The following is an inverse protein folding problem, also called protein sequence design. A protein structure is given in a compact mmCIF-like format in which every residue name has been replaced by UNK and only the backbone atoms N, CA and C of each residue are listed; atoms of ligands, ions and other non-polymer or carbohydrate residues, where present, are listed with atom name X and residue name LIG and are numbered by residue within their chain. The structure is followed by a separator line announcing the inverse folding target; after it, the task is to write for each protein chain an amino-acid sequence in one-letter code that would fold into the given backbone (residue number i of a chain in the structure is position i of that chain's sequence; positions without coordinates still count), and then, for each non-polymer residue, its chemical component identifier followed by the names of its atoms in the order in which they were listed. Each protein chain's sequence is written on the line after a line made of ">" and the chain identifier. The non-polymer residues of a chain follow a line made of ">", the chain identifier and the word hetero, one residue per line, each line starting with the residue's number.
data_IF_938105914772
#
_entry.id   IF_938105914772
#
_cell.length_a   1.000
_cell.length_b   1.000
_cell.length_c   1.000
_cell.angle_alpha   90.00
_cell.angle_beta   90.00
_cell.angle_gamma   90.00
#
_symmetry.space_group_name_H-M   'P 1'
#
loop_
_entity.id
_entity.type
_entity.pdbx_description
1 polymer ?
#
# COMPACT_ATOMS: atom_id res chain seq x y z
N UNK A 1 15.74 -5.13 -18.88
CA UNK A 1 14.98 -5.91 -18.05
C UNK A 1 14.01 -4.95 -17.43
N UNK A 2 13.05 -4.64 -17.87
CA UNK A 2 12.10 -4.15 -17.06
C UNK A 2 12.19 -4.29 -15.19
N UNK A 3 12.13 -3.22 -14.71
CA UNK A 3 11.78 -3.08 -12.85
C UNK A 3 11.47 -2.54 -12.65
N UNK A 4 10.28 -3.60 -12.19
CA UNK A 4 9.05 -3.40 -11.17
C UNK A 4 9.86 -3.66 -9.75
N UNK A 5 9.53 -2.88 -8.68
CA UNK A 5 9.85 -2.97 -7.58
C UNK A 5 8.56 -2.04 -7.22
N UNK A 6 7.95 -3.39 -5.85
CA UNK A 6 7.42 -3.37 -4.76
C UNK A 6 7.81 -3.07 -3.30
N UNK A 7 7.61 -2.02 -2.71
CA UNK A 7 8.10 -1.67 -1.16
C UNK A 7 6.68 -1.83 -0.55
N UNK A 8 7.32 -1.73 0.52
CA UNK A 8 5.68 -2.27 1.93
C UNK A 8 6.61 -0.86 2.85
N UNK A 9 5.31 -0.09 3.14
CA UNK A 9 5.95 0.75 4.63
C UNK A 9 4.67 0.41 5.44
N UNK A 10 5.38 0.72 6.94
CA UNK A 10 4.37 0.13 7.98
C UNK A 10 4.46 1.97 8.91
N UNK A 11 2.98 2.02 9.27
CA UNK A 11 3.24 3.45 10.09
C UNK A 11 3.92 2.83 11.28
N UNK A 12 4.87 3.84 11.58
CA UNK A 12 5.33 3.86 12.85
C UNK A 12 4.89 5.24 13.65
N UNK A 13 3.81 6.18 13.99
CA UNK A 13 3.58 7.35 14.53
C UNK A 13 1.96 6.42 14.70
N UNK A 14 1.49 7.15 16.26
CA UNK A 14 0.01 6.96 16.53
C UNK A 14 -0.54 8.10 16.80
N UNK A 15 -1.05 8.99 16.64
CA UNK A 15 -1.67 10.21 16.68
C UNK A 15 -1.56 10.21 18.49
N UNK A 16 -2.11 9.56 19.17
CA UNK A 16 -2.31 9.56 20.60
C UNK A 16 -0.71 9.55 21.03
N UNK A 17 0.36 8.60 20.51
CA UNK A 17 1.44 8.18 21.66
C UNK A 17 2.58 8.80 20.51
N UNK A 18 2.78 9.29 19.35
CA UNK A 18 3.74 9.74 19.24
C UNK A 18 4.36 8.37 18.22
N UNK A 19 6.01 8.47 18.02
CA UNK A 19 6.74 7.34 17.44
C UNK A 19 7.14 6.18 18.00
N UNK A 20 6.41 5.06 17.65
CA UNK A 20 6.10 3.79 18.14
C UNK A 20 7.88 2.94 18.20
N UNK A 21 8.50 3.73 17.30
CA UNK A 21 9.92 3.46 17.76
C UNK A 21 11.26 4.01 18.27
N UNK A 22 12.48 3.84 17.91
CA UNK A 22 13.24 5.00 18.05
C UNK A 22 13.54 6.13 16.78
N UNK A 23 13.31 5.19 15.71
CA UNK A 23 13.21 5.90 15.02
C UNK A 23 11.87 7.31 14.32
N UNK A 24 12.36 8.57 14.42
CA UNK A 24 11.50 9.74 14.49
C UNK A 24 11.20 9.69 12.90
N UNK A 25 10.73 8.72 12.02
CA UNK A 25 10.04 8.20 10.70
C UNK A 25 8.28 7.89 11.06
N UNK A 26 7.43 8.89 9.98
CA UNK A 26 6.65 8.32 10.54
C UNK A 26 6.20 7.20 9.63
N UNK A 27 6.45 6.57 8.43
CA UNK A 27 6.76 4.93 8.38
C UNK A 27 8.23 4.37 8.05
N UNK A 28 8.32 3.35 8.03
CA UNK A 28 9.33 2.62 8.52
C UNK A 28 9.04 1.32 7.19
N UNK A 29 9.96 1.33 6.13
CA UNK A 29 10.45 -0.22 5.12
C UNK A 29 9.84 -1.33 6.23
N UNK A 30 9.16 -2.49 5.15
CA UNK A 30 8.63 -3.56 6.29
C UNK A 30 10.13 -4.66 6.66
N UNK A 31 11.00 -3.98 5.70
CA UNK A 31 12.45 -5.60 6.28
C UNK A 31 12.99 -4.25 7.21
N UNK A 32 12.63 -3.00 7.63
CA UNK A 32 13.52 -2.69 8.82
C UNK A 32 13.20 -3.43 10.30
N UNK A 33 14.19 -3.44 11.05
CA UNK A 33 14.22 -3.95 12.22
C UNK A 33 13.32 -3.82 13.07
N UNK A 34 13.07 -2.64 13.30
CA UNK A 34 11.83 -2.04 13.71
C UNK A 34 10.31 -2.01 13.40
N UNK A 35 10.40 -2.43 12.59
CA UNK A 35 8.98 -2.46 11.38
C UNK A 35 8.07 -3.49 12.16
N UNK A 36 8.58 -4.36 12.76
CA UNK A 36 7.55 -5.32 13.64
C UNK A 36 7.49 -5.03 14.40
N UNK A 37 7.55 -4.18 15.96
CA UNK A 37 7.66 -3.60 16.95
C UNK A 37 6.34 -2.06 16.55
N UNK A 38 6.97 -1.39 14.57
CA UNK A 38 5.54 -0.58 14.96
C UNK A 38 4.49 -0.89 14.33
N UNK A 39 4.53 -2.09 13.70
CA UNK A 39 3.31 -2.68 12.94
C UNK A 39 2.93 -3.21 14.86
N UNK A 40 2.85 -4.53 15.94
CA UNK A 40 2.50 -4.61 16.80
C UNK A 40 1.47 -3.39 17.40
N UNK A 41 2.46 -2.54 17.61
CA UNK A 41 2.08 -1.13 18.31
C UNK A 41 0.81 -0.64 17.75
N UNK A 42 0.98 -0.34 16.23
CA UNK A 42 -0.63 -0.03 15.74
C UNK A 42 -1.56 -0.82 15.86
N UNK A 43 -1.37 -1.88 15.42
CA UNK A 43 -2.43 -3.13 15.58
C UNK A 43 -2.93 -2.97 17.28
N UNK A 44 -2.01 -2.87 17.92
CA UNK A 44 -2.53 -2.87 19.40
C UNK A 44 -3.66 -1.47 19.67
N UNK A 45 -3.36 -0.63 19.17
CA UNK A 45 -3.91 0.65 18.91
C UNK A 45 -5.23 0.81 18.52
N UNK A 46 -5.33 -0.15 17.22
CA UNK A 46 -6.62 -0.40 16.05
C UNK A 46 -7.42 -1.65 16.76
N UNK A 47 -7.41 -2.16 18.18
CA UNK A 47 -7.98 -3.62 17.99
C UNK A 47 -7.59 -4.81 17.46
N UNK A 48 -6.45 -4.40 16.48
CA UNK A 48 -6.11 -5.03 16.05
C UNK A 48 -7.25 -5.73 14.21
N UNK A 49 -7.83 -4.06 14.26
CA UNK A 49 -8.52 -4.25 12.92
C UNK A 49 -8.13 -4.14 11.89
N UNK A 50 -7.11 -3.05 11.87
CA UNK A 50 -6.36 -2.01 10.44
C UNK A 50 -4.54 -2.19 11.47
N UNK A 51 -4.32 -1.67 10.33
CA UNK A 51 -2.71 -1.80 9.86
C UNK A 51 -2.73 -0.51 8.70
N UNK A 52 -2.39 0.32 9.24
CA UNK A 52 -1.56 1.33 8.40
C UNK A 52 -0.68 1.61 7.82
N UNK A 53 0.06 1.92 6.96
CA UNK A 53 0.94 2.05 5.72
C UNK A 53 0.72 2.38 4.51
N UNK A 54 1.81 2.31 3.80
CA UNK A 54 1.70 2.13 2.29
C UNK A 54 2.18 1.39 1.59
N UNK A 55 1.77 1.31 0.15
CA UNK A 55 2.88 0.59 -0.81
C UNK A 55 3.53 1.39 -1.49
N UNK A 56 4.74 0.72 -1.93
CA UNK A 56 5.57 2.31 -3.31
C UNK A 56 5.88 0.92 -4.22
N UNK A 57 4.74 1.39 -5.45
CA UNK A 57 5.10 1.24 -6.64
C UNK A 57 5.80 1.43 -7.88
N UNK A 58 7.22 1.38 -8.23
CA UNK A 58 8.19 1.55 -9.18
C UNK A 58 8.41 0.48 -10.29
N UNK A 59 8.01 1.00 -11.38
CA UNK A 59 8.44 0.71 -12.54
C UNK A 59 9.21 1.60 -13.81
N UNK A 60 10.24 0.93 -14.42
CA UNK A 60 11.22 1.64 -15.06
C UNK A 60 11.12 3.11 -14.57
N UNK A 61 11.62 3.38 -13.12
CA UNK A 61 12.11 4.76 -12.86
C UNK A 61 10.75 5.76 -12.56
N UNK A 62 10.04 4.67 -12.93
CA UNK A 62 7.92 5.95 -12.73
C UNK A 62 7.47 5.26 -11.47
N UNK A 63 7.22 6.48 -10.69
CA UNK A 63 6.54 5.65 -9.14
C UNK A 63 5.08 5.93 -9.79
N UNK A 64 4.18 4.82 -9.50
CA UNK A 64 2.73 5.22 -9.53
C UNK A 64 2.10 4.61 -8.16
N UNK A 65 2.40 4.27 -6.91
CA UNK A 65 1.93 4.87 -5.84
C UNK A 65 3.48 5.15 -5.02
N UNK A 66 2.85 6.14 -4.07
CA UNK A 66 3.68 6.29 -2.88
C UNK A 66 2.87 6.93 -1.71
N UNK A 67 3.60 7.25 -0.79
CA UNK A 67 3.35 7.49 0.76
C UNK A 67 1.89 8.85 0.43
N UNK A 68 1.61 10.02 -0.41
CA UNK A 68 0.27 10.11 -0.42
C UNK A 68 -0.80 8.91 -0.76
N UNK A 69 -0.59 8.06 -0.85
CA UNK A 69 -1.59 6.94 -1.51
C UNK A 69 -1.63 5.55 -0.35
N UNK A 70 -1.27 6.51 1.23
CA UNK A 70 -1.44 5.49 2.04
C UNK A 70 -2.71 4.91 3.01
N UNK A 71 -2.56 3.72 3.39
CA UNK A 71 -4.25 3.07 3.07
C UNK A 71 -3.82 2.82 5.26
N UNK A 72 -5.60 2.50 5.82
CA UNK A 72 -5.31 2.02 7.03
C UNK A 72 -5.00 0.89 7.17
N UNK A 73 -5.83 0.17 6.24
CA UNK A 73 -5.58 -0.88 6.07
C UNK A 73 -4.48 -2.00 5.22
N UNK A 74 -3.26 -2.03 5.33
CA UNK A 74 -2.42 -2.57 4.29
C UNK A 74 -2.64 -3.76 4.16
N UNK A 75 -3.18 -4.90 5.42
CA UNK A 75 -3.52 -6.40 5.01
C UNK A 75 -4.49 -6.63 3.56
N UNK A 76 -6.01 -5.59 3.70
CA UNK A 76 -6.70 -5.75 2.80
C UNK A 76 -5.63 -5.33 1.41
N UNK A 77 -4.86 -4.38 1.08
CA UNK A 77 -4.65 -3.99 -0.30
C UNK A 77 -3.78 -4.72 -0.12
N UNK A 78 -2.80 -5.64 0.41
CA UNK A 78 -1.88 -6.78 -0.10
C UNK A 78 -2.63 -7.98 -0.55
N UNK A 79 -4.18 -8.23 0.17
CA UNK A 79 -4.85 -9.37 -0.16
C UNK A 79 -5.69 -9.17 -1.34
N UNK A 80 -5.84 -7.83 -2.15
CA UNK A 80 -6.00 -7.06 -3.21
C UNK A 80 -5.03 -7.43 -4.54
N UNK A 81 -3.93 -7.09 -3.92
CA UNK A 81 -2.68 -7.46 -5.21
C UNK A 81 -2.86 -9.29 -4.95
N UNK A 82 -2.70 -9.86 -3.88
CA UNK A 82 -2.72 -11.05 -3.67
C UNK A 82 -3.85 -11.93 -5.15
N UNK A 83 -4.80 -11.52 -4.60
CA UNK A 83 -5.76 -11.68 -6.10
C UNK A 83 -5.97 -11.80 -7.41
N UNK A 84 -5.03 -10.37 -7.72
CA UNK A 84 -4.80 -10.38 -9.11
C UNK A 84 -3.94 -11.67 -9.44
N UNK A 85 -2.67 -11.84 -8.54
CA UNK A 85 -1.79 -12.68 -8.71
C UNK A 85 -2.52 -14.24 -8.98
N UNK A 86 -3.61 -14.66 -8.20
CA UNK A 86 -4.33 -16.01 -8.39
C UNK A 86 -5.47 -16.35 -9.30
N UNK A 87 -5.97 -14.97 -9.58
CA UNK A 87 -7.39 -15.25 -10.32
C UNK A 87 -6.92 -14.47 -11.78
N UNK A 88 -6.04 -13.96 -12.43
CA UNK A 88 -4.73 -13.46 -14.06
C UNK A 88 -5.40 -13.69 -14.63
N UNK A 89 -5.86 -15.27 -15.00
CA UNK A 89 -6.37 -15.94 -16.37
C UNK A 89 -8.05 -15.18 -16.48
N UNK A 90 -8.45 -15.37 -15.43
CA UNK A 90 -10.05 -15.02 -15.74
C UNK A 90 -10.35 -13.54 -15.57
N UNK A 91 -10.07 -12.40 -15.42
CA UNK A 91 -10.52 -11.49 -15.21
C UNK A 91 -9.45 -10.31 -16.00
N UNK A 92 -10.33 -9.93 -16.62
CA UNK A 92 -9.84 -8.41 -17.36
C UNK A 92 -9.31 -7.20 -17.07
N UNK A 93 -10.04 -6.97 -15.78
CA UNK A 93 -9.85 -5.94 -15.37
C UNK A 93 -9.56 -6.57 -13.84
N UNK A 94 -8.75 -5.85 -12.90
CA UNK A 94 -8.55 -5.74 -11.18
C UNK A 94 -8.90 -4.10 -11.05
N UNK A 95 -9.45 -4.25 -10.02
CA UNK A 95 -9.38 -2.73 -9.27
C UNK A 95 -8.82 -3.12 -8.25
N UNK A 96 -7.79 -2.52 -7.47
CA UNK A 96 -7.42 -2.21 -6.04
C UNK A 96 -7.91 -1.01 -5.62
N UNK A 97 -8.72 -1.35 -4.21
CA UNK A 97 -9.05 -0.08 -3.67
C UNK A 97 -8.04 0.80 -2.47
N UNK A 98 -7.39 1.74 -2.48
CA UNK A 98 -6.80 2.20 -1.62
C UNK A 98 -7.65 2.53 -0.25
N UNK A 99 -7.48 2.15 0.61
CA UNK A 99 -9.04 2.23 1.31
C UNK A 99 -9.48 4.10 1.59
N UNK A 100 -8.11 4.57 1.92
CA UNK A 100 -8.69 6.09 2.39
C UNK A 100 -8.69 7.35 1.81
N UNK A 101 -7.59 7.14 0.73
CA UNK A 101 -7.70 8.31 0.03
C UNK A 101 -8.80 8.41 -1.69
N UNK A 102 -9.44 7.12 -1.67
CA UNK A 102 -10.92 7.03 -2.36
C UNK A 102 -9.68 6.89 -3.53
N UNK A 103 -8.62 6.21 -4.10
CA UNK A 103 -8.31 6.25 -5.14
C UNK A 103 -8.02 4.80 -5.28
N UNK A 104 -8.62 4.86 -7.04
CA UNK A 104 -8.49 3.24 -7.45
C UNK A 104 -7.57 3.22 -8.18
N UNK A 105 -6.54 1.97 -8.06
CA UNK A 105 -5.45 1.27 -8.92
C UNK A 105 -6.39 0.34 -9.65
N UNK A 106 -6.15 0.51 -11.16
CA UNK A 106 -7.22 -0.11 -11.86
C UNK A 106 -5.64 -0.65 -12.56
N UNK A 107 -6.00 -2.21 -12.97
CA UNK A 107 -4.83 -2.61 -13.70
C UNK A 107 -6.26 -3.35 -14.64
N UNK A 108 -5.64 -3.09 -16.23
CA UNK A 108 -6.32 -3.54 -17.02
C UNK A 108 -5.23 -4.70 -17.94
N UNK A 109 -6.07 -5.64 -18.70
CA UNK A 109 -5.16 -6.78 -19.73
C UNK A 109 -5.59 -6.07 -20.76
N UNK A 110 -4.37 -5.85 -21.59
CA UNK A 110 -4.43 -5.65 -22.87
C UNK A 110 -3.34 -6.76 -23.89
N UNK A 111 -4.07 -7.65 -24.03
CA UNK A 111 -3.50 -9.00 -24.78
C UNK A 111 -2.69 -9.43 -23.83
N UNK A 112 -1.06 -9.49 -23.85
CA UNK A 112 -0.09 -9.86 -23.23
C UNK A 112 0.48 -8.87 -22.74
N UNK A 113 0.36 -7.91 -22.21
CA UNK A 113 0.38 -6.19 -21.38
C UNK A 113 -0.40 -6.38 -20.41
N UNK A 114 0.26 -5.30 -19.63
CA UNK A 114 -1.19 -4.71 -18.79
C UNK A 114 -1.01 -3.64 -18.56
N UNK A 115 -2.12 -2.48 -18.03
CA UNK A 115 -2.47 -1.08 -18.22
C UNK A 115 -2.88 -0.82 -16.67
N UNK A 116 -1.81 0.24 -16.45
CA UNK A 116 -1.84 0.89 -14.69
C UNK A 116 -2.71 1.93 -14.89
N UNK A 117 -3.74 2.50 -14.26
CA UNK A 117 -4.41 3.32 -14.13
C UNK A 117 -4.86 4.05 -13.00
N UNK A 118 -4.28 5.16 -12.41
CA UNK A 118 -4.64 5.63 -10.75
C UNK A 118 -5.96 6.32 -11.12
N UNK A 119 -6.79 5.87 -10.96
CA UNK A 119 -7.80 6.92 -10.62
C UNK A 119 -8.31 7.53 -9.51
N UNK A 120 -7.51 8.11 -9.19
CA UNK A 120 -7.31 9.17 -8.04
C UNK A 120 -8.56 10.33 -7.41
N UNK A 121 -9.69 9.97 -6.33
CA UNK A 121 -9.84 11.56 -5.97
C UNK A 121 -9.56 11.94 -5.19
N UNK A 122 -9.05 13.15 -5.87
CA UNK A 122 -8.15 14.03 -4.79
C UNK A 122 -9.54 14.76 -4.45
N UNK A 123 -9.79 14.73 -3.09
CA UNK A 123 -10.73 16.16 -3.36
C UNK A 123 -9.66 17.13 -2.36
N UNK A 124 -9.42 18.01 -3.49
CA UNK A 124 -8.74 19.34 -3.07
C UNK A 124 -9.80 19.78 -2.10
N UNK A 125 -8.35 19.93 -1.08
CA UNK A 125 -8.98 21.01 0.19
C UNK A 125 -8.39 21.97 -0.34
#
# INVERSE_FOLDING_TARGET
>A
MSKLKINTYISNFIPEFGYSTRENKEYLPIDHPDAQVAAQKYLDYEDRIYLNGYIEIIYENKTFLNDSERTDDLLFTWDDFARIVIKDEKEDEFDITLLDNGSTLKILKDGANYKLILDSFRRTE
#
